data_IF_869977664680
#
_entry.id   IF_869977664680
#
_cell.length_a   1.000
_cell.length_b   1.000
_cell.length_c   1.000
_cell.angle_alpha   90.00
_cell.angle_beta   90.00
_cell.angle_gamma   90.00
#
_symmetry.space_group_name_H-M   'P 1'
#
loop_
_entity.id
_entity.type
_entity.pdbx_description
1 polymer ?
#
# COMPACT_ATOMS: atom_id res chain seq x y z
N UNK A 1 -2.12 17.65 5.89
CA UNK A 1 -3.32 16.38 5.98
C UNK A 1 -3.28 16.31 3.87
N UNK A 2 -3.63 14.81 3.37
CA UNK A 2 -3.45 14.42 2.30
C UNK A 2 -5.14 15.11 1.91
N UNK A 3 -4.46 15.80 0.61
CA UNK A 3 -5.91 16.50 -0.56
C UNK A 3 -7.05 15.53 -0.81
N UNK A 4 -6.52 14.57 -1.08
CA UNK A 4 -7.27 13.18 -1.48
C UNK A 4 -8.05 12.56 -0.51
N UNK A 5 -7.71 12.96 1.22
CA UNK A 5 -8.59 12.50 2.19
C UNK A 5 -9.52 12.98 2.62
N UNK A 6 -9.15 14.58 2.43
CA UNK A 6 -10.60 15.84 2.24
C UNK A 6 -11.19 15.61 1.51
N UNK A 7 -11.06 15.32 0.63
CA UNK A 7 -12.02 15.22 -0.80
C UNK A 7 -13.11 14.37 -0.70
N UNK A 8 -12.64 13.03 0.10
CA UNK A 8 -13.13 11.83 0.13
C UNK A 8 -14.13 11.83 1.80
N UNK A 9 -13.93 12.58 2.71
CA UNK A 9 -14.73 13.14 3.74
C UNK A 9 -15.65 14.35 3.32
N UNK A 10 -15.08 14.92 2.01
CA UNK A 10 -16.54 15.76 1.94
C UNK A 10 -17.16 15.22 0.48
N UNK A 11 -16.62 14.49 0.14
CA UNK A 11 -18.01 13.35 -0.93
C UNK A 11 -19.13 12.41 0.14
N UNK A 12 -18.38 12.33 1.61
CA UNK A 12 -19.33 11.70 2.41
C UNK A 12 -18.45 9.80 2.86
N UNK A 13 -17.01 9.44 1.86
CA UNK A 13 -16.59 8.23 2.21
C UNK A 13 -16.33 8.09 3.53
N UNK A 14 -16.74 7.09 4.11
CA UNK A 14 -16.64 6.43 5.56
C UNK A 14 -15.02 5.59 5.74
N UNK A 15 -14.36 5.03 4.84
CA UNK A 15 -12.89 4.46 4.42
C UNK A 15 -12.19 5.12 3.26
N UNK A 16 -10.80 5.23 3.32
CA UNK A 16 -10.34 5.01 2.19
C UNK A 16 -9.17 4.08 2.57
N UNK A 17 -9.12 3.34 1.17
CA UNK A 17 -8.40 2.34 0.79
C UNK A 17 -7.18 2.40 -0.23
N UNK A 18 -6.22 1.59 -0.44
CA UNK A 18 -5.33 1.41 -1.22
C UNK A 18 -4.77 0.35 -1.22
N UNK A 19 -4.24 -0.46 -2.17
CA UNK A 19 -3.00 -1.32 -2.40
C UNK A 19 -1.03 -0.55 -2.53
N UNK A 20 -0.17 -0.92 -1.53
CA UNK A 20 0.85 -0.51 -1.23
C UNK A 20 1.55 -1.25 -2.25
N UNK A 21 2.63 -0.88 -2.79
CA UNK A 21 3.59 -2.06 -3.57
C UNK A 21 4.94 -1.92 -3.31
N UNK A 22 5.29 -0.94 -2.51
CA UNK A 22 6.85 -0.27 -2.33
C UNK A 22 6.97 -0.11 -0.52
N UNK A 23 7.84 -0.38 -0.12
CA UNK A 23 8.08 0.07 1.37
C UNK A 23 8.20 1.71 1.45
N UNK A 24 8.39 2.08 0.29
CA UNK A 24 8.51 3.92 0.72
C UNK A 24 6.85 4.50 0.69
N UNK A 25 5.85 3.70 -0.14
CA UNK A 25 4.63 4.19 0.07
C UNK A 25 3.30 3.49 1.31
N UNK A 26 4.36 2.18 1.60
CA UNK A 26 3.71 1.57 2.63
C UNK A 26 4.00 2.60 4.03
N UNK A 27 4.93 3.09 4.18
CA UNK A 27 5.54 3.84 4.91
C UNK A 27 5.14 5.27 5.20
N UNK A 28 4.74 5.79 4.10
CA UNK A 28 4.21 7.25 3.95
C UNK A 28 2.55 6.46 4.58
N UNK A 29 1.60 5.79 3.70
CA UNK A 29 0.73 5.46 4.33
C UNK A 29 0.19 5.51 5.97
N UNK A 30 1.46 4.46 6.47
CA UNK A 30 1.08 4.09 8.02
C UNK A 30 1.46 5.39 8.88
N UNK A 31 2.14 6.30 8.38
CA UNK A 31 2.38 7.80 8.69
C UNK A 31 0.83 8.50 8.67
N UNK A 32 0.54 8.01 7.79
CA UNK A 32 -1.17 8.75 7.48
C UNK A 32 -1.55 8.11 7.80
N UNK A 33 -1.46 7.42 9.08
CA UNK A 33 -2.75 6.63 10.12
C UNK A 33 -3.57 5.23 9.06
N UNK A 34 -3.10 4.92 7.76
CA UNK A 34 -3.70 3.72 7.60
C UNK A 34 -3.42 2.34 7.84
N UNK A 35 -4.01 1.17 8.11
CA UNK A 35 -3.97 -0.16 8.88
C UNK A 35 -3.73 -1.23 8.06
N UNK A 36 -3.25 -1.65 7.67
CA UNK A 36 -3.20 -3.06 7.24
C UNK A 36 -4.12 -3.89 7.45
N UNK A 37 -4.57 -4.67 6.30
CA UNK A 37 -5.79 -5.80 6.15
C UNK A 37 -5.36 -6.86 6.15
N UNK A 38 -4.74 -6.81 4.70
CA UNK A 38 -4.11 -8.12 3.95
C UNK A 38 -2.59 -7.61 3.38
N UNK A 39 -1.63 -8.65 3.17
CA UNK A 39 -0.67 -9.10 2.42
C UNK A 39 -0.01 -10.12 1.27
N UNK A 40 0.34 -9.65 0.34
CA UNK A 40 0.80 -10.65 -0.51
C UNK A 40 2.11 -10.65 -0.59
N UNK A 41 3.03 -11.93 -0.33
CA UNK A 41 4.78 -11.44 -0.34
C UNK A 41 4.65 -12.21 -2.37
N UNK A 42 4.86 -11.39 -3.10
CA UNK A 42 5.69 -11.44 -4.34
C UNK A 42 6.65 -12.88 -4.79
N UNK A 43 7.59 -12.99 -3.70
CA UNK A 43 8.19 -13.91 -3.86
C UNK A 43 7.93 -15.27 -4.07
N UNK A 44 6.93 -15.43 -2.70
CA UNK A 44 6.47 -16.76 -2.96
C UNK A 44 5.45 -16.74 -3.93
N UNK A 45 4.36 -15.53 -4.61
CA UNK A 45 3.09 -15.51 -5.49
C UNK A 45 3.54 -16.12 -6.24
N UNK A 46 4.54 -15.43 -7.16
CA UNK A 46 5.26 -15.16 -8.66
C UNK A 46 6.05 -16.22 -8.85
N UNK A 47 5.87 -16.73 -9.75
CA UNK A 47 6.71 -17.27 -10.62
C UNK A 47 7.98 -17.20 -11.31
N UNK A 48 8.15 -16.36 -11.65
CA UNK A 48 9.12 -15.51 -11.86
C UNK A 48 9.80 -14.44 -11.11
N UNK A 49 9.93 -14.16 -9.88
CA UNK A 49 10.25 -13.58 -9.09
C UNK A 49 11.68 -13.05 -9.29
N UNK A 50 12.41 -14.29 -9.42
CA UNK A 50 13.94 -14.36 -9.83
C UNK A 50 14.15 -13.56 -11.00
N UNK A 51 13.42 -13.39 -11.61
CA UNK A 51 13.42 -12.42 -12.66
C UNK A 51 13.43 -10.54 -12.69
N UNK A 52 13.01 -10.64 -11.50
CA UNK A 52 13.06 -9.19 -11.42
C UNK A 52 14.28 -8.81 -10.82
N UNK A 53 14.88 -7.01 -10.96
CA UNK A 53 15.86 -6.77 -10.86
C UNK A 53 16.21 -6.26 -9.16
N UNK A 54 17.12 -7.32 -8.45
CA UNK A 54 17.26 -6.91 -7.52
C UNK A 54 17.10 -5.72 -6.92
N UNK A 55 17.47 -5.06 -6.98
CA UNK A 55 16.74 -3.31 -6.44
C UNK A 55 15.45 -3.51 -6.41
N UNK A 56 14.58 -3.63 -7.44
CA UNK A 56 13.27 -3.22 -7.47
C UNK A 56 12.79 -4.27 -6.71
N UNK A 57 13.02 -4.90 -6.66
CA UNK A 57 12.90 -6.67 -5.63
C UNK A 57 13.38 -6.07 -4.40
N UNK A 58 14.04 -5.71 -3.84
CA UNK A 58 13.82 -5.09 -2.30
C UNK A 58 13.02 -3.99 -2.00
N UNK A 59 12.64 -2.94 -3.01
CA UNK A 59 12.20 -2.11 -2.90
C UNK A 59 10.52 -2.52 -2.92
N UNK A 60 10.32 -3.43 -3.40
CA UNK A 60 8.72 -4.02 -3.63
C UNK A 60 9.07 -5.44 -3.61
N UNK A 61 8.81 -6.13 -2.64
CA UNK A 61 8.82 -7.39 -1.95
C UNK A 61 6.95 -7.72 -1.75
N UNK A 62 6.52 -6.88 -1.45
CA UNK A 62 5.38 -7.24 -0.91
C UNK A 62 4.37 -6.40 -1.40
N UNK A 63 2.96 -6.64 -1.94
CA UNK A 63 1.83 -5.29 -1.62
C UNK A 63 1.16 -5.89 -0.37
N UNK A 64 0.60 -4.77 -0.33
CA UNK A 64 -0.44 -4.25 1.01
C UNK A 64 -1.28 -3.78 0.88
N UNK A 65 -2.93 -4.29 0.99
CA UNK A 65 -3.87 -3.84 1.13
C UNK A 65 -4.27 -2.80 2.68
N UNK A 66 -4.50 -1.79 2.84
CA UNK A 66 -4.42 -0.92 3.61
C UNK A 66 -5.92 0.07 3.45
N UNK A 67 -6.43 -0.05 5.08
CA UNK A 67 -7.29 1.18 5.31
C UNK A 67 -7.24 2.13 6.31
N UNK A 68 -7.84 2.87 5.90
CA UNK A 68 -8.17 3.90 6.87
C UNK A 68 -9.68 4.68 7.18
N UNK A 69 -10.31 4.72 8.61
CA UNK A 69 -11.14 5.65 8.71
C UNK A 69 -11.26 6.92 8.51
N UNK A 70 -12.41 7.36 7.54
CA UNK A 70 -12.58 9.03 7.41
C UNK A 70 -12.94 9.61 8.50
#
# INVERSE_FOLDING_TARGET
>A
MSKSLEIAKELGYKVAFSNFTSKYSYSIACSMGFTPIAELDYKTHYRNYSTIPKEIAEIHDKVVAMGKRL
#
